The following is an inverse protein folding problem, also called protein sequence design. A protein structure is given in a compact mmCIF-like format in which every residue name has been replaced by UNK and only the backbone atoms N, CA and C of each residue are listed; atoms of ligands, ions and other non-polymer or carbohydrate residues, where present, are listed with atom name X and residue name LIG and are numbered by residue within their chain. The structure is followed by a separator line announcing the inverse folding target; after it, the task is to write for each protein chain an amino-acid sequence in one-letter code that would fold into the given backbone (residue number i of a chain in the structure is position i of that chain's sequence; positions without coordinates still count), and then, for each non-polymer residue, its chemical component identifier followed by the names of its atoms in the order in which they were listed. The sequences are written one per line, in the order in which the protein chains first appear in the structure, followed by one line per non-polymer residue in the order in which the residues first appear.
data_IF_619661223180
#
_entry.id   IF_619661223180
#
_cell.length_a   1.000
_cell.length_b   1.000
_cell.length_c   1.000
_cell.angle_alpha   90.00
_cell.angle_beta   90.00
_cell.angle_gamma   90.00
#
_symmetry.space_group_name_H-M   'P 1'
#
loop_
_entity.id
_entity.type
_entity.pdbx_description
1 polymer ?
#
# COMPACT_ATOMS: atom_id res chain seq x y z
N UNK A 1 -7.85 -8.35 -0.91
CA UNK A 1 -7.16 -8.42 -1.72
C UNK A 1 -7.42 -9.53 -2.54
N UNK A 2 -6.84 -10.47 -2.60
CA UNK A 2 -6.41 -11.63 -3.06
C UNK A 2 -7.17 -12.18 -4.45
N UNK A 3 -8.36 -11.38 -5.14
CA UNK A 3 -8.78 -11.45 -6.57
C UNK A 3 -8.54 -9.69 -7.19
N UNK A 4 -8.14 -9.42 -6.13
CA UNK A 4 -7.65 -8.02 -7.69
C UNK A 4 -6.22 -7.97 -8.12
N UNK A 5 -6.84 -7.16 -9.17
CA UNK A 5 -5.30 -6.60 -9.16
C UNK A 5 -5.12 -5.11 -9.36
N UNK A 6 -4.03 -4.44 -8.86
CA UNK A 6 -3.56 -2.77 -8.82
C UNK A 6 -2.20 -2.38 -9.29
N UNK A 7 -2.66 -1.64 -10.16
CA UNK A 7 -1.23 -0.81 -11.00
C UNK A 7 -0.51 0.02 -10.43
N UNK A 8 0.80 -0.61 -9.80
CA UNK A 8 2.31 0.23 -9.02
C UNK A 8 2.58 0.95 -10.23
N UNK A 9 3.04 2.28 -9.35
CA UNK A 9 4.09 2.85 -10.59
C UNK A 9 5.37 3.18 -9.26
N UNK A 10 6.50 2.90 -9.63
CA UNK A 10 7.57 2.81 -9.33
C UNK A 10 8.92 3.71 -9.86
N UNK A 11 9.02 4.57 -9.08
CA UNK A 11 9.87 5.96 -9.60
C UNK A 11 11.17 5.40 -8.94
N UNK A 12 12.27 5.06 -9.38
CA UNK A 12 13.73 4.94 -9.05
C UNK A 12 14.61 6.06 -9.25
N UNK A 13 14.92 6.64 -7.85
CA UNK A 13 15.82 7.79 -8.29
C UNK A 13 17.28 7.42 -8.57
N UNK A 14 18.22 8.66 -9.11
CA UNK A 14 19.42 8.29 -9.34
C UNK A 14 20.31 7.75 -8.64
N UNK A 15 19.47 8.28 -6.96
CA UNK A 15 20.57 7.49 -5.90
C UNK A 15 20.46 6.25 -5.77
N UNK A 16 19.56 5.69 -6.42
CA UNK A 16 19.85 3.68 -6.41
C UNK A 16 20.16 3.16 -6.61
N UNK A 17 20.83 2.23 -5.81
CA UNK A 17 20.08 1.83 -4.12
C UNK A 17 20.32 1.95 -2.80
N UNK A 18 21.46 3.75 -2.76
CA UNK A 18 21.50 4.50 -1.79
C UNK A 18 20.28 4.68 -1.44
N UNK A 19 19.06 5.53 -2.02
CA UNK A 19 18.40 6.16 -2.09
C UNK A 19 17.17 4.86 -2.34
N UNK A 20 16.38 4.83 -1.21
CA UNK A 20 14.73 3.85 -1.69
C UNK A 20 14.18 4.43 -2.74
N UNK A 21 13.06 3.46 -3.49
CA UNK A 21 12.65 3.65 -4.72
C UNK A 21 11.20 4.80 -4.16
N UNK A 22 10.28 5.47 -4.74
CA UNK A 22 8.94 5.61 -4.49
C UNK A 22 8.48 5.08 -4.91
N UNK A 23 6.74 4.19 -4.05
CA UNK A 23 6.23 3.53 -4.77
C UNK A 23 5.02 3.64 -4.66
N UNK A 24 3.94 3.80 -5.76
CA UNK A 24 2.33 4.43 -5.16
C UNK A 24 1.34 3.75 -6.47
N UNK A 25 0.10 3.42 -5.93
CA UNK A 25 -0.92 2.65 -6.51
C UNK A 25 -1.35 3.72 -7.64
N UNK A 26 -1.02 3.53 -8.57
CA UNK A 26 -2.25 4.02 -9.72
C UNK A 26 -3.62 3.72 -9.70
N UNK A 27 -3.92 3.23 -9.47
CA UNK A 27 -5.17 2.15 -9.03
C UNK A 27 -5.70 2.74 -7.77
N UNK A 28 -7.02 2.90 -7.72
CA UNK A 28 -7.27 3.15 -6.13
C UNK A 28 -7.18 1.68 -5.01
N UNK A 29 -6.75 1.82 -3.92
CA UNK A 29 -6.16 1.09 -2.77
C UNK A 29 -6.66 1.64 -1.86
N UNK A 30 -7.72 1.34 -0.75
CA UNK A 30 -8.00 1.25 0.37
C UNK A 30 -7.67 0.30 1.18
N UNK A 31 -6.17 1.17 1.64
CA UNK A 31 -5.48 0.47 3.45
C UNK A 31 -5.12 1.62 4.27
N UNK A 32 -4.55 0.86 5.27
CA UNK A 32 -4.03 2.10 6.35
C UNK A 32 -2.96 2.51 5.75
N UNK A 33 -2.11 2.27 5.16
CA UNK A 33 -0.27 2.73 4.73
C UNK A 33 -0.68 3.37 3.84
N UNK A 34 -1.67 3.48 3.14
CA UNK A 34 -1.72 3.83 1.47
C UNK A 34 -2.95 5.41 1.10
N UNK A 35 -2.33 6.16 0.76
CA UNK A 35 -3.07 7.55 1.10
C UNK A 35 -4.70 7.44 -0.08
N UNK A 36 -5.43 7.60 0.27
CA UNK A 36 -6.49 7.03 -0.61
C UNK A 36 -7.12 8.10 -2.09
N UNK A 37 -6.38 9.41 -2.20
CA UNK A 37 -6.24 10.01 -3.14
C UNK A 37 -5.42 10.06 -4.03
N UNK A 38 -4.22 10.03 -3.28
CA UNK A 38 -2.86 9.76 -4.38
C UNK A 38 -2.31 8.92 -4.48
N UNK A 39 -2.82 7.58 -3.96
CA UNK A 39 -2.07 6.28 -3.95
C UNK A 39 -0.10 5.86 -3.39
N UNK A 40 -0.18 7.06 -2.43
CA UNK A 40 1.27 6.62 -2.02
C UNK A 40 1.43 5.86 -1.11
N UNK A 41 2.65 5.10 -1.62
CA UNK A 41 2.60 4.20 -0.16
C UNK A 41 3.81 5.13 1.17
N UNK A 42 3.37 4.56 2.39
CA UNK A 42 3.91 4.87 3.46
C UNK A 42 5.48 4.70 3.55
N UNK A 43 6.13 6.38 3.61
CA UNK A 43 7.45 6.23 3.29
C UNK A 43 8.41 5.47 4.40
N UNK A 44 7.74 5.40 5.77
CA UNK A 44 8.28 5.32 6.75
C UNK A 44 8.29 3.58 6.59
N UNK A 45 8.06 2.77 5.71
CA UNK A 45 7.93 1.39 5.40
C UNK A 45 8.76 1.48 4.40
N UNK A 46 8.88 2.39 4.02
CA UNK A 46 10.58 2.22 3.00
C UNK A 46 11.44 2.72 3.40
N UNK A 47 11.14 3.50 4.23
CA UNK A 47 13.03 4.42 4.22
C UNK A 47 13.43 4.30 5.52
N UNK A 48 13.19 4.26 6.49
CA UNK A 48 13.85 3.88 7.73
C UNK A 48 14.17 2.42 8.27
N UNK A 49 13.71 1.38 7.36
CA UNK A 49 14.48 -0.04 7.21
C UNK A 49 14.85 -0.20 5.91
N UNK A 50 15.29 0.76 5.24
CA UNK A 50 15.83 0.70 3.52
C UNK A 50 17.36 -0.14 3.81
N UNK A 51 17.58 -0.76 3.31
CA UNK A 51 18.88 -0.76 2.92
C UNK A 51 18.88 -1.33 1.13
N UNK A 52 20.64 -0.75 0.71
CA UNK A 52 20.35 -0.97 -0.21
C UNK A 52 21.06 -2.68 -1.31
N UNK A 53 20.65 -3.29 0.19
CA UNK A 53 20.87 -4.67 -0.19
C UNK A 53 19.32 -4.96 -1.32
N UNK A 54 18.09 -4.14 -0.69
CA UNK A 54 17.00 -4.55 -1.33
C UNK A 54 16.79 -4.56 -2.83
N UNK A 55 16.01 -5.06 -3.33
CA UNK A 55 15.94 -4.96 -5.03
C UNK A 55 14.14 -4.45 -5.04
N UNK A 56 13.94 -3.87 -6.27
CA UNK A 56 12.28 -3.65 -6.74
C UNK A 56 11.50 -4.84 -6.39
N UNK A 57 12.02 -6.31 -6.83
CA UNK A 57 11.47 -7.21 -6.16
C UNK A 57 11.20 -7.28 -4.50
N UNK A 58 12.00 -7.14 -3.62
CA UNK A 58 11.06 -6.95 -2.52
C UNK A 58 10.46 -5.55 -1.96
N UNK A 59 11.24 -5.02 -2.31
CA UNK A 59 10.09 -3.74 -2.34
C UNK A 59 8.23 -3.92 -2.96
N UNK A 60 8.47 -4.88 -3.97
CA UNK A 60 6.86 -5.21 -4.37
C UNK A 60 6.36 -6.03 -3.37
N UNK A 61 7.28 -7.22 -2.84
CA UNK A 61 7.05 -8.69 -1.90
C UNK A 61 6.35 -7.06 -0.35
N UNK A 62 7.41 -6.07 -0.33
CA UNK A 62 6.69 -5.37 0.79
C UNK A 62 5.79 -4.93 0.59
N UNK A 63 5.47 -4.21 -0.40
CA UNK A 63 4.08 -3.39 -0.51
C UNK A 63 2.68 -4.85 -0.31
N UNK A 64 2.97 -5.83 -0.81
CA UNK A 64 2.03 -6.77 -0.66
C UNK A 64 1.99 -7.44 0.40
N UNK A 65 2.71 -7.25 1.70
CA UNK A 65 2.63 -8.21 2.80
C UNK A 65 2.00 -6.97 3.60
N UNK A 66 2.27 -5.60 3.36
CA UNK A 66 1.77 -4.46 4.40
C UNK A 66 0.31 -4.47 3.64
N UNK A 67 -0.51 -4.57 2.69
CA UNK A 67 -1.31 -4.78 2.16
C UNK A 67 -1.93 -6.17 3.33
N UNK A 68 -1.55 -7.11 3.46
CA UNK A 68 -2.08 -8.48 4.14
C UNK A 68 -1.99 -7.71 6.08
N UNK A 69 -1.60 -7.48 5.97
CA UNK A 69 -0.81 -6.64 7.76
C UNK A 69 -0.81 -5.61 7.41
N UNK A 70 -2.19 -4.88 7.46
CA UNK A 70 -2.26 -3.43 7.70
C UNK A 70 -1.71 -2.77 9.24
N UNK A 71 -0.48 -1.71 8.49
CA UNK A 71 -0.01 -1.20 10.30
C UNK A 71 -0.96 0.06 10.60
N UNK A 72 -0.85 0.33 11.84
CA UNK A 72 -1.67 0.89 12.67
C UNK A 72 -0.73 2.55 12.90
N UNK A 73 0.43 2.01 12.92
CA UNK A 73 1.44 3.24 13.69
C UNK A 73 1.40 4.52 13.17
N UNK A 74 1.89 4.72 11.98
CA UNK A 74 2.11 5.84 10.66
C UNK A 74 0.80 5.46 9.82
N UNK A 75 -0.15 5.61 10.51
CA UNK A 75 -1.45 5.48 9.11
C UNK A 75 -1.41 6.72 7.89
N UNK A 76 -1.30 6.28 6.36
CA UNK A 76 -1.72 7.59 5.66
C UNK A 76 -3.47 7.22 5.80
N UNK A 77 -4.24 6.49 5.89
CA UNK A 77 -5.36 6.44 5.58
C UNK A 77 -5.99 6.53 7.15
N UNK A 78 -6.23 7.22 7.90
CA UNK A 78 -7.02 7.65 9.56
C UNK A 78 -8.11 6.52 9.68
N UNK A 79 -9.02 6.84 8.62
CA UNK A 79 -9.89 5.90 8.91
C UNK A 79 -10.29 4.93 9.13
N UNK A 80 -9.39 4.03 7.62
CA UNK A 80 -9.21 2.43 8.05
C UNK A 80 -8.40 2.12 9.11
N UNK A 81 -7.52 3.15 10.03
CA UNK A 81 -6.55 2.92 10.96
C UNK A 81 -7.58 3.09 12.15
N UNK A 82 -8.48 3.86 12.11
CA UNK A 82 -9.50 4.16 13.67
C UNK A 82 -9.91 2.78 13.62
N UNK A 83 -10.47 2.11 12.44
CA UNK A 83 -11.25 0.34 12.55
C UNK A 83 -10.04 -0.10 13.40
N UNK A 84 -9.50 -0.67 12.73
CA UNK A 84 -8.04 -1.53 13.54
C UNK A 84 -8.15 -1.20 14.43
N UNK A 85 -7.50 -0.05 15.27
CA UNK A 85 -7.08 0.19 16.29
C UNK A 85 -8.26 0.24 17.22
N UNK A 86 -9.93 0.82 17.14
CA UNK A 86 -10.51 -0.11 17.89
C UNK A 86 -11.35 -1.29 17.83
N UNK A 87 -10.33 -2.35 17.16
CA UNK A 87 -10.37 -3.63 17.42
C UNK A 87 -11.63 -4.22 16.33
N UNK A 88 -12.02 -3.43 15.43
CA UNK A 88 -13.13 -3.79 14.59
C UNK A 88 -12.51 -4.02 12.80
N UNK A 89 -11.93 -5.33 12.90
CA UNK A 89 -11.10 -6.09 11.68
C UNK A 89 -11.99 -6.34 10.83
N UNK A 90 -13.83 -7.01 11.15
CA UNK A 90 -14.43 -7.13 10.59
C UNK A 90 -14.87 -5.71 9.74
N UNK A 91 -15.10 -4.62 10.19
CA UNK A 91 -15.55 -3.53 9.36
C UNK A 91 -14.23 -2.30 8.62
N UNK A 92 -12.92 -2.66 8.76
CA UNK A 92 -12.07 -2.88 7.94
C UNK A 92 -11.80 -3.66 6.80
N UNK A 93 -12.06 -5.28 7.31
CA UNK A 93 -11.97 -6.09 6.38
C UNK A 93 -13.37 -5.71 5.16
N UNK A 94 -14.30 -5.46 5.77
CA UNK A 94 -15.34 -4.90 5.08
C UNK A 94 -14.93 -3.71 4.29
N UNK A 95 -14.53 -2.72 4.22
CA UNK A 95 -14.28 -1.29 3.82
C UNK A 95 -13.80 -1.98 3.18
N UNK A 96 -12.23 -2.66 2.87
CA UNK A 96 -11.41 -2.62 1.90
C UNK A 96 -12.27 -4.15 0.75
N UNK A 97 -13.15 -4.92 1.06
CA UNK A 97 -13.54 -5.74 0.08
C UNK A 97 -14.51 -5.28 -0.24
N UNK A 98 -15.71 -4.20 0.49
CA UNK A 98 -16.31 -2.88 -0.34
C UNK A 98 -15.61 -2.20 -1.46
N UNK A 99 -14.53 -1.50 -1.04
CA UNK A 99 -13.66 -0.65 -2.18
C UNK A 99 -13.08 -1.70 -3.01
N UNK A 100 -12.51 -2.96 -2.65
CA UNK A 100 -12.11 -3.90 -3.44
C UNK A 100 -13.54 -4.64 -4.97
N UNK A 101 -14.52 -4.81 -4.38
CA UNK A 101 -15.72 -5.08 -5.43
C UNK A 101 -15.85 -3.90 -6.29
N UNK A 102 -15.97 -2.64 -6.30
CA UNK A 102 -16.65 -1.49 -7.04
C UNK A 102 -15.83 -1.12 -8.50
N UNK A 103 -15.33 -2.23 -8.97
CA UNK A 103 -14.43 -2.32 -10.28
C UNK A 103 -13.41 -0.69 -10.61
N UNK A 104 -14.23 0.75 -9.50
CA UNK A 104 -13.17 1.86 -9.79
C UNK A 104 -11.86 1.82 -9.51
N UNK A 105 -11.21 0.64 -8.57
CA UNK A 105 -10.03 0.58 -8.26
C UNK A 105 -8.79 -0.28 -9.11
N UNK A 106 -9.61 -1.56 -9.93
CA UNK A 106 -8.94 -2.79 -10.17
C UNK A 106 -8.43 -2.26 -12.09
N UNK A 107 -7.21 -2.81 -12.01
CA UNK A 107 -6.57 -2.71 -13.22
C UNK A 107 -7.13 -4.10 -14.44
N UNK A 108 -7.43 -3.95 -14.98
CA UNK A 108 -8.16 -4.80 -16.10
C UNK A 108 -7.50 -5.60 -17.45
N UNK A 109 -6.87 -4.26 -17.39
CA UNK A 109 -5.41 -5.62 -18.41
C UNK A 109 -5.15 -4.76 -19.52
N UNK A 110 -5.72 -3.13 -19.55
CA UNK A 110 -5.43 -2.25 -20.82
C UNK A 110 -3.74 -1.95 -21.21
#
# INVERSE_FOLDING_TARGET
YEAGRWLLEIEVPEGYPNAPPKVRFRTRVVGSNVDFETGEVCLDLLKDNWSPAYTLEKTVEAVALMLANPGVDSPLNVDVAALLRSGDAVGAESLVRWAAAESWGRYEGK
#
